data_IF_381184202202
#
_entry.id   IF_381184202202
#
_cell.length_a   1.000
_cell.length_b   1.000
_cell.length_c   1.000
_cell.angle_alpha   90.00
_cell.angle_beta   90.00
_cell.angle_gamma   90.00
#
_symmetry.space_group_name_H-M   'P 1'
#
loop_
_entity.id
_entity.type
_entity.pdbx_description
1 polymer ?
#
# COMPACT_ATOMS: atom_id res chain seq x y z
N UNK A 1 2.55 33.80 54.48
CA UNK A 1 1.34 33.36 53.86
C UNK A 1 2.31 32.44 52.25
N UNK A 2 1.73 31.26 52.81
CA UNK A 2 1.86 30.19 51.74
C UNK A 2 1.13 29.41 50.99
N UNK A 3 1.26 29.88 49.38
CA UNK A 3 0.95 29.26 48.52
C UNK A 3 1.14 27.80 48.15
N UNK A 4 0.91 26.96 48.54
CA UNK A 4 0.21 25.30 47.61
C UNK A 4 -0.25 25.63 46.27
N UNK A 5 0.56 25.42 45.85
CA UNK A 5 0.43 24.92 43.88
C UNK A 5 0.36 23.92 43.82
N UNK A 6 -1.05 22.74 43.48
CA UNK A 6 -0.85 21.65 43.40
C UNK A 6 -0.87 22.05 41.58
N UNK A 7 -0.23 21.04 41.05
CA UNK A 7 -0.52 20.90 39.70
C UNK A 7 -1.79 20.01 39.47
N UNK A 8 -2.75 20.20 39.40
CA UNK A 8 -3.64 18.61 39.16
C UNK A 8 -3.43 19.02 37.32
N UNK A 9 -3.55 17.18 37.04
CA UNK A 9 -3.94 16.56 35.62
C UNK A 9 -2.63 16.76 34.71
N UNK A 10 -2.22 15.33 34.78
CA UNK A 10 -1.50 14.53 34.02
C UNK A 10 -2.20 13.14 33.58
N UNK A 11 -3.54 13.10 32.83
CA UNK A 11 -4.22 12.78 32.30
C UNK A 11 -3.90 12.57 30.92
N UNK A 12 -2.54 12.63 30.53
CA UNK A 12 -2.33 12.22 29.28
C UNK A 12 -2.04 10.75 28.88
N UNK A 13 -3.60 10.86 27.83
CA UNK A 13 -3.79 9.94 26.67
C UNK A 13 -3.40 8.59 26.55
N UNK A 14 -3.79 7.69 26.87
CA UNK A 14 -3.92 5.88 26.23
C UNK A 14 -4.36 6.45 25.21
N UNK A 15 -3.81 7.61 23.98
CA UNK A 15 -4.28 6.90 22.45
C UNK A 15 -4.05 5.23 22.08
N UNK A 16 -5.48 5.05 21.51
CA UNK A 16 -5.55 4.21 20.79
C UNK A 16 -5.09 3.03 20.37
N UNK A 17 -5.50 1.92 21.45
CA UNK A 17 -5.44 0.96 20.65
C UNK A 17 -6.54 0.69 19.07
N UNK A 18 -5.40 0.98 18.28
CA UNK A 18 -5.62 0.82 16.71
C UNK A 18 -5.99 -0.84 16.18
N UNK A 19 -7.37 -0.79 17.07
CA UNK A 19 -8.15 -2.14 16.20
C UNK A 19 -8.91 -1.42 15.99
N UNK A 20 -8.73 -2.08 14.25
CA UNK A 20 -9.95 -1.98 13.35
C UNK A 20 -11.11 -2.26 13.96
N UNK A 21 -12.42 -2.14 13.68
CA UNK A 21 -13.82 -2.93 14.04
C UNK A 21 -13.65 -4.63 13.47
N UNK A 22 -14.83 -5.33 13.61
CA UNK A 22 -14.81 -6.39 13.44
C UNK A 22 -16.19 -6.63 12.54
N UNK A 23 -16.42 -7.56 11.84
CA UNK A 23 -17.71 -7.99 11.22
C UNK A 23 -17.55 -9.19 10.60
N UNK A 24 -18.45 -10.33 10.76
CA UNK A 24 -18.61 -11.66 9.72
C UNK A 24 -18.77 -10.67 8.22
N UNK A 25 -17.70 -12.28 7.32
CA UNK A 25 -17.79 -11.54 6.04
C UNK A 25 -19.19 -11.15 5.23
N UNK A 26 -20.50 -12.23 5.72
CA UNK A 26 -21.31 -12.00 5.04
C UNK A 26 -22.79 -11.24 5.42
N UNK A 27 -22.31 -10.89 6.95
CA UNK A 27 -22.87 -9.84 7.07
C UNK A 27 -22.63 -8.18 6.24
N UNK A 28 -21.09 -7.98 6.38
CA UNK A 28 -20.80 -7.04 5.76
C UNK A 28 -20.82 -6.81 3.94
N UNK A 29 -20.68 -7.73 3.74
CA UNK A 29 -21.23 -8.47 1.75
C UNK A 29 -22.30 -7.64 1.67
N UNK A 30 -23.59 -8.05 2.83
CA UNK A 30 -25.28 -7.58 2.58
C UNK A 30 -25.33 -6.42 3.04
N UNK A 31 -24.46 -5.45 3.65
CA UNK A 31 -24.71 -3.99 4.33
C UNK A 31 -25.07 -3.72 5.72
N UNK A 32 -24.63 -4.94 6.35
CA UNK A 32 -25.34 -5.18 7.46
C UNK A 32 -24.31 -4.56 8.16
N UNK A 33 -24.28 -4.01 9.72
CA UNK A 33 -23.42 -3.71 11.04
C UNK A 33 -22.28 -2.30 10.01
N UNK A 34 -22.62 -1.94 8.98
CA UNK A 34 -21.42 -1.27 8.43
C UNK A 34 -20.74 -0.28 9.74
N UNK A 35 -21.73 0.73 10.28
CA UNK A 35 -21.46 1.46 11.26
C UNK A 35 -19.99 0.77 12.34
N UNK A 36 -19.86 -0.29 12.25
CA UNK A 36 -18.66 -0.92 12.82
C UNK A 36 -17.53 -0.45 12.48
N UNK A 37 -17.16 -0.15 10.97
CA UNK A 37 -16.21 0.10 10.47
C UNK A 37 -15.57 1.41 10.81
N UNK A 38 -14.55 1.33 11.10
CA UNK A 38 -13.97 2.64 11.31
C UNK A 38 -13.44 3.22 10.15
N UNK A 39 -13.29 4.99 10.25
CA UNK A 39 -13.10 5.84 9.27
C UNK A 39 -11.13 5.97 8.70
N UNK A 40 -11.45 5.43 7.55
CA UNK A 40 -9.76 6.12 7.35
C UNK A 40 -9.51 6.81 6.56
N UNK A 41 -8.18 6.92 6.01
CA UNK A 41 -8.23 8.19 4.60
C UNK A 41 -8.02 7.20 3.52
N UNK A 42 -8.00 8.25 2.32
CA UNK A 42 -7.49 7.05 0.65
C UNK A 42 -6.22 6.86 0.99
N UNK A 43 -5.12 7.51 1.44
CA UNK A 43 -3.60 6.93 1.73
C UNK A 43 -4.14 6.03 2.45
N UNK A 44 -4.16 5.89 3.63
CA UNK A 44 -4.30 4.47 4.62
C UNK A 44 -4.82 3.78 3.75
N UNK A 45 -5.56 3.59 2.66
CA UNK A 45 -6.69 2.62 2.42
C UNK A 45 -5.68 2.52 1.02
N UNK A 46 -5.31 2.99 0.19
CA UNK A 46 -3.92 2.37 -0.73
C UNK A 46 -2.85 2.01 -0.28
N UNK A 47 -2.29 2.43 0.91
CA UNK A 47 -1.31 1.98 1.91
C UNK A 47 -1.38 0.63 2.38
N UNK A 48 -2.80 0.04 2.44
CA UNK A 48 -2.99 -0.89 2.78
C UNK A 48 -3.11 -2.19 1.63
N UNK A 49 -3.56 -1.38 0.24
CA UNK A 49 -3.89 -2.09 -0.98
C UNK A 49 -2.58 -2.52 -1.41
N UNK A 50 -1.13 -1.69 -0.82
CA UNK A 50 0.22 -2.04 -1.54
C UNK A 50 0.51 -2.79 -0.67
N UNK A 51 0.34 -3.43 0.72
CA UNK A 51 0.46 -4.94 1.13
C UNK A 51 0.44 -5.79 0.77
N UNK A 52 -0.07 -5.92 -0.61
CA UNK A 52 -0.55 -7.47 -1.63
C UNK A 52 0.77 -7.41 -2.09
N UNK A 53 0.96 -8.56 -2.07
CA UNK A 53 2.53 -9.28 -2.42
C UNK A 53 1.91 -10.45 -4.03
N UNK A 54 2.68 -10.72 -4.51
CA UNK A 54 2.68 -11.70 -6.07
C UNK A 54 2.31 -13.17 -5.28
N UNK A 55 3.22 -13.49 -4.27
CA UNK A 55 2.66 -14.95 -3.23
C UNK A 55 1.96 -14.80 -2.42
N UNK A 56 0.60 -13.70 -2.33
CA UNK A 56 0.15 -13.37 -1.29
C UNK A 56 -0.78 -14.32 -0.48
N UNK A 57 -0.88 -15.27 0.36
CA UNK A 57 -1.62 -16.18 1.13
C UNK A 57 -3.22 -15.06 1.29
N UNK A 58 -4.25 -15.84 0.72
CA UNK A 58 -5.59 -15.21 0.63
C UNK A 58 -5.90 -14.09 2.01
N UNK A 59 -5.08 -14.52 3.24
CA UNK A 59 -5.45 -14.00 4.29
C UNK A 59 -5.23 -12.75 4.58
N UNK A 60 -3.51 -12.08 3.67
CA UNK A 60 -2.98 -11.29 3.58
C UNK A 60 -3.67 -9.99 2.92
N UNK A 61 -4.32 -10.22 2.30
CA UNK A 61 -4.52 -9.36 0.94
C UNK A 61 -6.19 -8.76 1.91
N UNK A 62 -6.05 -7.70 1.31
CA UNK A 62 -7.57 -6.67 1.95
C UNK A 62 -8.08 -6.63 0.86
N UNK A 63 -9.64 -7.00 1.26
CA UNK A 63 -10.65 -6.60 0.15
C UNK A 63 -11.66 -5.51 0.63
N UNK A 64 -11.98 -5.31 -1.01
CA UNK A 64 -13.74 -4.67 -0.49
C UNK A 64 -14.36 -5.27 -0.44
N UNK A 65 -15.45 -4.86 0.41
CA UNK A 65 -16.73 -5.93 0.99
C UNK A 65 -18.06 -5.61 0.82
N UNK A 66 -17.89 -3.90 0.86
CA UNK A 66 -19.49 -3.29 0.40
C UNK A 66 -18.68 -2.50 -0.29
N UNK A 67 -19.82 -1.23 -0.75
CA UNK A 67 -20.08 0.22 -1.08
C UNK A 67 -21.62 0.67 -1.02
N UNK A 68 -21.40 1.84 -0.75
CA UNK A 68 -22.73 2.52 -0.35
C UNK A 68 -22.41 3.68 -0.93
N UNK A 69 -23.34 4.86 -1.30
CA UNK A 69 -23.24 6.02 -1.37
C UNK A 69 -22.14 6.83 -1.11
N UNK A 70 -21.31 7.10 0.17
CA UNK A 70 -21.02 7.40 0.54
C UNK A 70 -19.73 6.94 0.87
N UNK A 71 -19.14 5.71 1.14
CA UNK A 71 -17.90 4.82 1.67
C UNK A 71 -17.67 3.59 1.22
N UNK A 72 -16.83 3.32 0.89
CA UNK A 72 -15.45 1.67 0.41
C UNK A 72 -15.85 0.81 1.36
N UNK A 73 -16.36 -0.08 1.46
CA UNK A 73 -15.55 -0.95 3.19
C UNK A 73 -14.92 -2.24 2.47
N UNK A 74 -13.80 -2.00 3.70
CA UNK A 74 -12.61 -3.19 3.31
C UNK A 74 -11.79 -3.39 4.72
N UNK A 75 -10.90 -4.68 4.62
CA UNK A 75 -10.74 -4.92 5.65
C UNK A 75 -9.90 -6.60 4.94
N UNK A 76 -9.27 -7.76 5.81
CA UNK A 76 -8.90 -8.36 5.47
C UNK A 76 -9.53 -9.64 6.21
N UNK A 77 -9.40 -10.58 5.46
CA UNK A 77 -10.41 -12.06 5.94
C UNK A 77 -9.38 -13.00 6.81
N UNK A 78 -10.34 -13.17 7.69
CA UNK A 78 -9.81 -14.08 9.36
C UNK A 78 -10.57 -14.93 9.28
N UNK A 79 -10.42 -16.23 9.68
CA UNK A 79 -11.17 -17.36 10.03
C UNK A 79 -10.80 -17.61 11.53
N UNK A 80 -12.07 -17.69 12.02
CA UNK A 80 -12.28 -18.10 13.49
C UNK A 80 -13.33 -18.53 13.65
N UNK A 81 -13.07 -19.94 14.27
CA UNK A 81 -14.51 -20.83 14.63
C UNK A 81 -15.50 -21.24 13.85
N UNK A 82 -14.33 -21.42 12.68
CA UNK A 82 -15.80 -21.84 11.20
C UNK A 82 -16.36 -20.75 10.75
N UNK A 83 -16.24 -19.40 10.97
CA UNK A 83 -17.01 -18.42 10.33
C UNK A 83 -15.65 -17.76 10.32
N UNK A 84 -15.66 -17.41 8.65
CA UNK A 84 -15.13 -15.61 8.18
C UNK A 84 -15.28 -14.64 8.21
N UNK A 85 -14.82 -13.54 8.92
CA UNK A 85 -14.72 -12.33 9.49
C UNK A 85 -14.29 -11.28 8.53
N UNK A 86 -14.38 -10.44 8.45
CA UNK A 86 -13.53 -8.89 8.24
C UNK A 86 -12.81 -8.84 9.48
N UNK A 87 -11.34 -8.84 9.66
CA UNK A 87 -11.13 -7.97 10.66
C UNK A 87 -9.24 -7.39 10.48
N UNK A 88 -8.98 -6.23 10.36
CA UNK A 88 -9.64 -5.04 10.83
C UNK A 88 -10.86 -4.45 9.35
N UNK A 89 -11.84 -4.01 10.08
CA UNK A 89 -12.83 -3.52 9.25
C UNK A 89 -13.10 -1.97 9.00
N UNK A 90 -12.54 -1.49 8.18
CA UNK A 90 -12.60 -0.18 7.52
C UNK A 90 -13.26 0.37 6.47
N UNK A 91 -13.49 1.97 6.54
CA UNK A 91 -14.14 2.67 5.18
C UNK A 91 -13.55 3.99 5.27
N UNK A 92 -13.62 4.05 3.83
CA UNK A 92 -12.82 5.53 3.41
C UNK A 92 -14.24 6.09 2.37
N UNK A 93 -14.03 7.32 2.35
CA UNK A 93 -14.79 8.38 1.66
C UNK A 93 -14.75 7.67 0.05
N UNK A 94 -15.91 7.62 -0.46
CA UNK A 94 -16.04 7.19 -1.79
C UNK A 94 -15.53 8.03 -2.72
N UNK A 95 -16.03 9.36 -2.47
CA UNK A 95 -16.58 10.11 -3.40
C UNK A 95 -14.42 10.71 -3.50
N UNK A 96 -13.97 10.92 -2.54
CA UNK A 96 -12.29 11.39 -2.54
C UNK A 96 -11.76 9.84 -2.84
N UNK A 97 -11.93 8.70 -2.78
CA UNK A 97 -11.49 7.62 -3.36
C UNK A 97 -11.53 7.65 -5.19
N UNK A 98 -12.76 7.56 -5.41
CA UNK A 98 -13.12 7.67 -6.72
C UNK A 98 -12.20 9.04 -7.42
N UNK A 99 -12.34 10.02 -7.27
CA UNK A 99 -11.40 11.28 -6.72
C UNK A 99 -9.65 11.03 -7.54
N UNK A 100 -8.83 10.57 -6.62
CA UNK A 100 -7.74 10.17 -5.93
C UNK A 100 -6.91 8.96 -6.73
N UNK A 101 -7.84 7.90 -7.03
CA UNK A 101 -7.67 6.66 -7.02
C UNK A 101 -8.82 5.68 -7.84
N UNK A 102 -9.46 6.19 -8.61
CA UNK A 102 -10.68 5.74 -9.67
C UNK A 102 -10.07 4.20 -10.09
N UNK A 103 -8.88 4.03 -10.11
CA UNK A 103 -8.92 2.17 -10.50
C UNK A 103 -8.81 1.19 -9.55
N UNK A 104 -8.81 1.64 -8.31
CA UNK A 104 -9.41 0.78 -7.19
C UNK A 104 -9.45 -0.53 -6.58
N UNK A 105 -10.36 -0.72 -7.65
CA UNK A 105 -11.31 -1.47 -7.75
C UNK A 105 -11.16 -2.87 -8.18
N UNK A 106 -10.26 -2.59 -9.49
CA UNK A 106 -9.31 -3.85 -10.42
C UNK A 106 -7.98 -3.90 -9.61
N UNK A 107 -7.41 -2.07 -9.52
CA UNK A 107 -5.68 -2.42 -9.41
C UNK A 107 -5.70 -2.43 -7.63
N UNK A 108 -4.57 -3.31 -7.66
CA UNK A 108 -3.92 -3.61 -5.89
C UNK A 108 -2.77 -3.62 -6.23
N UNK A 109 -1.67 -3.41 -5.20
CA UNK A 109 -0.14 -3.30 -4.71
C UNK A 109 0.37 -4.37 -6.02
N UNK A 110 -0.07 -5.41 -6.07
CA UNK A 110 0.46 -6.64 -6.51
C UNK A 110 0.52 -5.99 -8.48
N UNK A 111 -0.33 -5.44 -8.80
CA UNK A 111 -0.62 -4.77 -10.10
C UNK A 111 0.45 -4.06 -10.37
N UNK A 112 0.35 -2.68 -9.66
CA UNK A 112 1.26 -1.66 -9.72
C UNK A 112 2.82 -1.96 -9.39
N UNK A 113 3.05 -3.06 -8.57
CA UNK A 113 4.76 -3.83 -8.21
C UNK A 113 4.98 -4.44 -9.48
N UNK A 114 4.11 -5.30 -10.22
CA UNK A 114 4.47 -5.98 -11.22
C UNK A 114 4.93 -5.06 -12.49
N UNK A 115 3.96 -4.41 -12.40
CA UNK A 115 3.77 -3.05 -13.80
C UNK A 115 5.58 -2.34 -13.41
N UNK A 116 5.67 -1.77 -12.20
CA UNK A 116 7.00 -0.97 -12.02
C UNK A 116 8.09 -1.91 -12.47
N UNK A 117 7.95 -3.12 -12.03
CA UNK A 117 8.97 -4.23 -11.91
C UNK A 117 9.14 -4.58 -13.71
N UNK A 118 7.74 -4.76 -14.26
CA UNK A 118 8.07 -5.52 -15.58
C UNK A 118 8.52 -4.77 -16.61
N UNK A 119 8.12 -3.21 -15.90
CA UNK A 119 7.95 -2.18 -17.41
C UNK A 119 9.78 -1.51 -17.09
N UNK A 120 10.28 -1.14 -16.06
CA UNK A 120 11.22 -0.20 -15.28
C UNK A 120 12.53 -0.94 -14.64
N UNK A 121 12.05 -2.06 -13.80
CA UNK A 121 13.07 -2.36 -12.89
C UNK A 121 14.26 -3.39 -13.82
N UNK A 122 12.93 -4.78 -14.44
CA UNK A 122 13.91 -5.63 -15.04
C UNK A 122 14.56 -5.22 -16.18
N UNK A 123 13.86 -4.40 -17.14
CA UNK A 123 14.94 -3.91 -18.12
C UNK A 123 16.42 -2.65 -17.80
N UNK A 124 16.48 -2.84 -16.78
CA UNK A 124 17.57 -2.14 -15.86
C UNK A 124 18.47 -3.04 -15.49
N UNK A 125 18.38 -4.12 -15.01
CA UNK A 125 18.71 -5.25 -14.45
C UNK A 125 19.54 -6.04 -15.83
N UNK A 126 18.62 -6.18 -17.17
CA UNK A 126 18.74 -6.78 -18.51
C UNK A 126 19.96 -6.24 -18.90
N UNK A 127 19.71 -4.70 -19.19
CA UNK A 127 20.53 -4.30 -19.71
C UNK A 127 21.69 -3.75 -19.58
N UNK A 128 21.83 -3.30 -17.90
CA UNK A 128 22.97 -2.74 -18.01
C UNK A 128 23.84 -3.33 -16.41
N UNK A 129 23.26 -4.21 -16.02
CA UNK A 129 23.79 -5.51 -14.82
C UNK A 129 23.71 -6.66 -15.66
N UNK A 130 22.90 -7.25 -16.18
CA UNK A 130 23.53 -9.03 -16.76
C UNK A 130 24.50 -8.60 -17.94
N UNK A 131 24.28 -7.28 -18.61
CA UNK A 131 25.03 -7.50 -19.56
C UNK A 131 26.89 -7.02 -19.23
N UNK A 132 26.74 -6.59 -18.15
CA UNK A 132 27.88 -6.38 -17.22
C UNK A 132 28.66 -7.45 -16.54
N UNK A 133 28.02 -8.28 -15.96
CA UNK A 133 27.79 -9.50 -14.81
C UNK A 133 27.26 -10.84 -15.43
N UNK A 134 27.75 -11.43 -17.05
CA UNK A 134 26.77 -12.45 -17.63
C UNK A 134 27.03 -13.90 -16.43
N UNK A 135 27.82 -14.49 -15.90
CA UNK A 135 28.10 -15.24 -14.58
C UNK A 135 27.13 -15.14 -13.12
N UNK A 136 27.23 -14.43 -12.74
CA UNK A 136 26.77 -14.42 -11.50
C UNK A 136 26.58 -12.40 -11.20
N UNK A 137 25.31 -12.35 -11.04
CA UNK A 137 24.70 -10.53 -10.51
C UNK A 137 23.87 -11.16 -9.34
N UNK A 138 24.03 -9.52 -8.00
CA UNK A 138 23.44 -9.71 -7.23
C UNK A 138 22.36 -7.88 -7.64
N UNK A 139 21.19 -8.25 -7.22
CA UNK A 139 20.44 -6.75 -7.21
C UNK A 139 20.09 -6.83 -5.51
N UNK A 140 20.45 -5.21 -5.37
CA UNK A 140 20.23 -5.28 -3.95
C UNK A 140 19.11 -3.31 -4.01
N UNK A 141 17.47 -3.76 -3.52
CA UNK A 141 16.97 -2.71 -3.41
C UNK A 141 17.01 -2.02 -2.18
N UNK A 142 17.57 -0.98 -2.05
CA UNK A 142 17.87 0.67 -1.28
C UNK A 142 16.41 1.18 -0.43
N UNK A 143 15.52 1.63 -1.86
CA UNK A 143 14.40 1.57 -1.68
C UNK A 143 13.34 1.32 -2.40
N UNK A 144 12.13 0.51 -2.21
CA UNK A 144 10.99 0.83 -2.96
C UNK A 144 9.64 1.31 -2.32
N UNK A 145 9.44 2.41 -2.73
CA UNK A 145 8.32 3.34 -2.19
C UNK A 145 7.27 3.58 -3.41
N UNK A 146 5.95 3.53 -2.96
CA UNK A 146 4.57 3.92 -3.24
C UNK A 146 4.08 4.65 -2.74
N UNK A 147 3.57 5.48 -3.29
CA UNK A 147 2.62 6.53 -2.71
C UNK A 147 1.57 7.17 -3.40
N UNK A 148 -0.03 7.12 -3.11
CA UNK A 148 -0.90 7.86 -3.69
C UNK A 148 -0.57 9.76 -3.54
N UNK A 149 -0.44 10.43 -4.47
CA UNK A 149 -0.66 11.93 -4.44
C UNK A 149 -1.96 12.47 -5.35
N UNK A 150 -2.09 13.83 -5.31
CA UNK A 150 -3.22 13.98 -6.24
C UNK A 150 -3.02 13.56 -7.95
N UNK A 151 -1.69 13.98 -8.36
CA UNK A 151 -1.66 13.53 -9.50
C UNK A 151 -0.95 12.50 -10.20
N UNK A 152 -1.37 11.25 -9.43
CA UNK A 152 -1.13 9.88 -9.89
C UNK A 152 -0.61 9.18 -8.64
N UNK A 153 0.03 7.98 -8.97
CA UNK A 153 0.49 7.25 -8.07
C UNK A 153 2.06 7.33 -8.29
N UNK A 154 2.71 7.60 -7.66
CA UNK A 154 4.10 8.17 -7.37
C UNK A 154 5.09 7.04 -7.16
N UNK A 155 6.16 6.50 -7.64
CA UNK A 155 7.01 5.32 -7.10
C UNK A 155 8.03 5.56 -7.47
N UNK A 156 9.12 5.51 -6.68
CA UNK A 156 10.62 5.78 -6.31
C UNK A 156 11.55 4.47 -5.83
N UNK A 157 12.04 4.15 -6.53
CA UNK A 157 12.87 2.95 -6.86
C UNK A 157 14.47 2.96 -6.87
N UNK A 158 15.24 2.65 -5.14
CA UNK A 158 16.72 3.05 -5.73
C UNK A 158 17.28 1.23 -5.81
N UNK A 159 18.41 0.78 -6.37
CA UNK A 159 18.60 -0.86 -6.52
C UNK A 159 20.36 -0.58 -6.69
N UNK A 160 20.71 -1.65 -6.55
CA UNK A 160 22.20 -1.84 -6.83
C UNK A 160 22.91 -2.66 -7.51
N UNK A 161 22.87 -3.07 -8.45
CA UNK A 161 23.46 -3.75 -9.21
C UNK A 161 25.61 -4.46 -8.32
N UNK A 162 25.19 -5.68 -8.15
CA UNK A 162 26.68 -6.24 -8.16
C UNK A 162 27.36 -7.37 -9.17
N UNK A 163 28.47 -7.57 -9.05
CA UNK A 163 28.83 -8.67 -9.63
C UNK A 163 29.78 -9.58 -8.86
N UNK A 164 29.64 -10.47 -8.40
CA UNK A 164 29.75 -10.95 -6.68
C UNK A 164 30.04 -10.17 -5.96
N UNK A 165 30.59 -9.32 -5.18
CA UNK A 165 31.02 -7.93 -3.99
C UNK A 165 31.10 -6.69 -4.60
N UNK A 166 31.27 -6.23 -5.74
CA UNK A 166 32.20 -5.21 -6.58
C UNK A 166 30.57 -5.00 -7.37
N UNK A 167 30.01 -3.47 -6.41
CA UNK A 167 28.79 -2.52 -6.88
C UNK A 167 29.59 -2.35 -8.50
N UNK A 168 28.38 -2.87 -9.69
CA UNK A 168 28.55 -2.13 -10.83
C UNK A 168 27.61 -1.12 -11.49
N UNK A 169 26.62 -1.23 -10.91
CA UNK A 169 25.17 -0.37 -10.91
C UNK A 169 24.81 0.31 -9.78
N UNK A 170 24.53 1.75 -10.41
CA UNK A 170 23.65 2.67 -9.60
C UNK A 170 22.25 2.74 -9.94
N UNK A 171 21.01 2.73 -9.62
CA UNK A 171 19.72 2.85 -10.66
C UNK A 171 18.81 3.57 -9.54
N UNK A 172 18.46 4.80 -9.78
CA UNK A 172 17.28 5.55 -9.10
C UNK A 172 16.31 5.81 -10.38
N UNK A 173 15.04 4.94 -9.83
CA UNK A 173 14.08 4.71 -10.80
C UNK A 173 12.64 5.51 -10.15
N UNK A 174 12.38 7.21 -10.75
CA UNK A 174 11.00 7.15 -10.01
C UNK A 174 9.94 7.99 -11.25
N UNK A 175 8.78 7.58 -11.41
CA UNK A 175 7.81 7.06 -11.62
C UNK A 175 6.30 7.83 -11.57
N UNK A 176 5.59 8.49 -12.34
CA UNK A 176 4.38 8.92 -11.90
C UNK A 176 3.07 7.97 -12.94
N UNK A 177 2.74 7.36 -12.17
CA UNK A 177 1.69 5.97 -12.93
C UNK A 177 0.29 7.12 -12.98
N UNK A 178 -0.83 6.48 -13.66
CA UNK A 178 -2.05 6.96 -13.79
C UNK A 178 -3.04 5.92 -13.09
N UNK A 179 -3.80 6.50 -12.35
CA UNK A 179 -4.53 5.70 -10.61
C UNK A 179 -5.21 4.84 -11.39
N UNK A 180 -6.01 5.08 -12.35
CA UNK A 180 -6.98 4.40 -13.12
C UNK A 180 -6.31 3.66 -13.70
N UNK A 181 -5.35 3.34 -14.49
CA UNK A 181 -5.22 1.97 -15.75
C UNK A 181 -3.39 1.58 -15.48
N UNK A 182 -2.41 2.77 -15.35
CA UNK A 182 -1.38 2.92 -14.84
C UNK A 182 -0.58 2.86 -15.82
N UNK A 183 -1.00 3.24 -16.61
CA UNK A 183 -0.03 4.08 -17.67
C UNK A 183 0.70 5.23 -17.15
N UNK A 184 1.91 5.54 -17.65
CA UNK A 184 3.64 5.92 -17.71
C UNK A 184 2.64 7.53 -17.72
N UNK A 185 2.80 8.89 -16.63
CA UNK A 185 2.56 9.91 -17.11
C UNK A 185 3.81 10.73 -17.10
N UNK A 186 4.71 10.15 -16.30
CA UNK A 186 5.93 10.78 -15.91
C UNK A 186 7.43 9.44 -15.52
N UNK A 187 8.36 9.92 -16.42
CA UNK A 187 9.91 8.94 -15.85
C UNK A 187 10.85 9.53 -15.91
N UNK A 188 11.62 9.22 -14.84
CA UNK A 188 12.62 9.95 -15.16
C UNK A 188 13.93 8.29 -14.46
N UNK A 189 14.45 7.72 -15.17
CA UNK A 189 15.52 7.07 -14.91
C UNK A 189 17.44 7.57 -14.70
N UNK A 190 17.61 7.21 -13.75
CA UNK A 190 18.95 8.10 -13.58
C UNK A 190 19.64 6.35 -13.61
N UNK A 191 20.80 6.20 -14.36
CA UNK A 191 21.65 5.14 -14.01
C UNK A 191 22.88 5.26 -13.72
N UNK A 192 23.98 4.70 -12.95
CA UNK A 192 25.57 5.34 -12.86
C UNK A 192 25.99 3.59 -12.36
#
# INVERSE_FOLDING_TARGET
MRYLLIPILLMLVATSCNKGGYIALKDAERGMFLERSRKVSTNTFFDRRMESELESQLSKDWYIVNEDLEYVYFGQLMKQNGFTMINPFYRVDRVKLDSLFPGYRSIEGKHIKARVFQSFIKPVIENHLISKCPQSYNTQFSKRQYKLTKDGIAASIKLQGKCYEKRVMRADINLLLDPENLEVLEENTSIK
#
